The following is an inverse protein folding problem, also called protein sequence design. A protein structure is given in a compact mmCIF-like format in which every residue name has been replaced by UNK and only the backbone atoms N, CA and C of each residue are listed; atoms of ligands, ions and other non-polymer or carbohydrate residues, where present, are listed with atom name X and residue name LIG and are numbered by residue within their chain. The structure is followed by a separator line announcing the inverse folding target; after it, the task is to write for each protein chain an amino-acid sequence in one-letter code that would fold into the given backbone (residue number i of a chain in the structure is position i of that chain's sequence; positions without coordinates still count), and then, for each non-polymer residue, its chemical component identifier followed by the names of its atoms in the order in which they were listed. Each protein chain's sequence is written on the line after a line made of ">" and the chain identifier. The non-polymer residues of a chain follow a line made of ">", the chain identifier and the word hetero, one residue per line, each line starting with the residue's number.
data_IF_297360846459
#
_entry.id   IF_297360846459
#
_cell.length_a   1.000
_cell.length_b   1.000
_cell.length_c   1.000
_cell.angle_alpha   90.00
_cell.angle_beta   90.00
_cell.angle_gamma   90.00
#
_symmetry.space_group_name_H-M   'P 1'
#
loop_
_entity.id
_entity.type
_entity.pdbx_description
1 polymer ?
#
# COMPACT_ATOMS: atom_id res chain seq x y z
N UNK A 1 -2.49 -15.95 -9.20
CA UNK A 1 -3.13 -14.98 -10.40
C UNK A 1 -3.26 -13.59 -10.00
N UNK A 2 -2.56 -12.98 -11.16
CA UNK A 2 -2.27 -11.00 -10.57
C UNK A 2 -3.36 -10.64 -11.16
N UNK A 3 -3.76 -9.62 -10.15
CA UNK A 3 -5.28 -8.75 -10.41
C UNK A 3 -4.68 -7.01 -10.81
N UNK A 4 -5.61 -6.79 -11.63
CA UNK A 4 -6.01 -5.41 -12.08
C UNK A 4 -6.40 -4.81 -11.49
N UNK A 5 -6.15 -4.18 -10.18
CA UNK A 5 -7.14 -2.98 -9.17
C UNK A 5 -6.79 -1.67 -9.40
N UNK A 6 -8.39 -1.14 -10.11
CA UNK A 6 -8.51 0.09 -10.74
C UNK A 6 -9.03 1.23 -9.94
N UNK A 7 -8.87 2.70 -10.14
CA UNK A 7 -9.84 3.43 -8.89
C UNK A 7 -11.44 3.01 -8.64
N UNK A 8 -12.47 2.66 -9.85
CA UNK A 8 -13.56 2.37 -9.94
C UNK A 8 -14.04 1.16 -8.85
N UNK A 9 -12.87 -0.03 -8.27
CA UNK A 9 -12.55 -1.19 -7.92
C UNK A 9 -12.20 -0.90 -6.49
N UNK A 10 -11.94 0.17 -6.41
CA UNK A 10 -10.77 0.04 -4.84
C UNK A 10 -11.90 -0.21 -3.50
N UNK A 11 -13.23 0.02 -3.69
CA UNK A 11 -13.99 -0.18 -2.27
C UNK A 11 -14.57 -1.51 -2.52
N UNK A 12 -14.22 -1.98 -3.57
CA UNK A 12 -14.42 -3.79 -3.36
C UNK A 12 -13.11 -4.69 -3.08
N UNK A 13 -11.93 -3.50 -2.87
CA UNK A 13 -10.90 -4.24 -2.81
C UNK A 13 -10.26 -3.80 -1.75
N UNK A 14 -10.94 -2.95 -0.64
CA UNK A 14 -10.37 -2.30 0.25
C UNK A 14 -9.72 -2.64 1.19
N UNK A 15 -10.00 -3.93 1.70
CA UNK A 15 -9.45 -5.03 2.74
C UNK A 15 -7.60 -5.56 2.70
N UNK A 16 -7.74 -5.94 0.67
CA UNK A 16 -6.72 -6.34 0.61
C UNK A 16 -5.36 -4.85 0.28
N UNK A 17 -6.19 -3.73 -0.39
CA UNK A 17 -5.27 -2.44 -0.35
C UNK A 17 -4.58 -1.88 0.96
N UNK A 18 -5.67 -2.31 2.22
CA UNK A 18 -5.22 -2.31 3.36
C UNK A 18 -4.09 -3.02 3.57
N UNK A 19 -3.77 -4.42 3.28
CA UNK A 19 -3.16 -5.22 3.47
C UNK A 19 -1.69 -5.04 2.59
N UNK A 20 -2.04 -4.87 1.09
CA UNK A 20 -0.75 -4.18 0.57
C UNK A 20 0.10 -3.39 0.87
N UNK A 21 -0.98 -1.98 1.91
CA UNK A 21 -0.09 -1.14 2.45
C UNK A 21 0.76 -1.03 3.46
N UNK A 22 0.52 -2.28 4.09
CA UNK A 22 1.07 -2.98 5.54
C UNK A 22 2.62 -3.80 5.10
N UNK A 23 2.27 -4.28 3.57
CA UNK A 23 3.42 -5.15 3.39
C UNK A 23 4.01 -4.00 2.43
N UNK A 24 3.99 -2.91 2.36
CA UNK A 24 4.77 -2.46 1.70
C UNK A 24 5.82 -1.72 2.50
N UNK A 25 5.19 -1.17 3.92
CA UNK A 25 5.69 -1.06 5.15
C UNK A 25 6.58 -2.01 5.66
N UNK A 26 6.08 -3.28 5.93
CA UNK A 26 7.42 -4.60 6.02
C UNK A 26 8.78 -4.54 5.47
N UNK A 27 8.06 -4.45 4.15
CA UNK A 27 9.41 -4.01 3.13
C UNK A 27 10.25 -3.05 3.06
N UNK A 28 9.59 -2.16 2.89
CA UNK A 28 10.21 -1.06 2.23
C UNK A 28 11.18 0.10 3.46
N UNK A 29 10.21 -0.29 4.54
CA UNK A 29 11.01 0.75 5.57
C UNK A 29 11.42 -0.21 6.88
N UNK A 30 10.90 -1.24 6.69
CA UNK A 30 11.80 -1.81 7.95
C UNK A 30 12.62 -3.14 7.31
N UNK A 31 12.02 -3.83 6.25
CA UNK A 31 13.26 -4.85 6.15
C UNK A 31 14.08 -4.02 5.12
N UNK A 32 14.40 -3.18 3.90
CA UNK A 32 14.92 -2.52 3.37
C UNK A 32 15.16 -1.19 3.80
N UNK A 33 15.27 -0.56 4.91
CA UNK A 33 15.42 0.74 4.96
C UNK A 33 15.42 1.94 4.31
N UNK A 34 14.42 1.82 3.40
CA UNK A 34 13.94 3.01 2.29
C UNK A 34 13.51 4.20 3.63
N UNK A 35 14.25 5.66 2.40
CA UNK A 35 13.21 6.65 3.33
C UNK A 35 12.11 7.12 2.47
N UNK A 36 11.09 6.38 3.04
CA UNK A 36 10.08 6.09 2.43
C UNK A 36 8.64 7.03 3.56
N UNK A 37 7.55 7.43 2.63
CA UNK A 37 6.62 8.35 3.76
C UNK A 37 5.56 6.87 4.69
N UNK A 38 5.16 7.09 5.88
CA UNK A 38 4.68 5.97 6.43
C UNK A 38 3.71 6.39 7.36
N UNK A 39 2.51 6.14 7.49
CA UNK A 39 1.49 6.23 8.62
C UNK A 39 1.21 5.40 9.43
N UNK A 40 1.22 4.90 10.67
CA UNK A 40 0.57 4.11 11.73
C UNK A 40 1.24 2.57 11.01
N UNK A 41 2.31 2.60 10.54
CA UNK A 41 2.40 1.02 9.93
C UNK A 41 2.11 0.95 8.77
N UNK A 42 1.94 1.75 7.92
CA UNK A 42 1.54 1.53 6.55
C UNK A 42 2.11 2.49 5.49
N UNK A 43 2.47 2.13 4.43
CA UNK A 43 3.58 3.24 3.71
C UNK A 43 2.71 3.26 2.36
N UNK A 44 2.10 4.84 2.50
CA UNK A 44 0.77 5.04 1.85
C UNK A 44 1.70 6.62 1.70
N UNK A 45 1.46 7.05 0.40
CA UNK A 45 1.59 8.21 -0.33
C UNK A 45 0.80 9.19 -1.21
N UNK A 46 1.16 10.70 -1.66
CA UNK A 46 0.41 11.12 -2.80
C UNK A 46 -0.33 10.07 -3.55
N UNK A 47 0.42 9.59 -4.22
CA UNK A 47 0.60 8.87 -5.60
C UNK A 47 -0.83 7.52 -5.07
N UNK A 48 -0.87 7.16 -4.00
CA UNK A 48 -1.90 6.54 -4.05
C UNK A 48 -3.49 6.94 -3.49
N UNK A 49 -3.69 8.01 -3.49
CA UNK A 49 -4.86 8.50 -3.66
C UNK A 49 -5.23 8.76 -5.23
N UNK A 50 -4.12 8.87 -6.08
CA UNK A 50 -5.00 9.13 -7.83
C UNK A 50 -5.39 7.68 -8.35
#
# INVERSE_FOLDING_TARGET
>A
MMQLVAPDCYGDFADELHEMHRLRYRVFKERLDWDVRTNGGYEIDSFDAL
#
